data_IF_171690949245
#
_entry.id   IF_171690949245
#
_cell.length_a   1.000
_cell.length_b   1.000
_cell.length_c   1.000
_cell.angle_alpha   90.00
_cell.angle_beta   90.00
_cell.angle_gamma   90.00
#
_symmetry.space_group_name_H-M   'P 1'
#
loop_
_entity.id
_entity.type
_entity.pdbx_description
1 polymer ?
#
# COMPACT_ATOMS: atom_id res chain seq x y z
N UNK A 1 12.49 6.93 -0.13
CA UNK A 1 13.40 6.09 1.08
C UNK A 1 12.31 6.76 2.04
N UNK A 2 11.93 5.92 2.37
CA UNK A 2 10.84 5.57 4.00
C UNK A 2 11.55 5.87 5.12
N UNK A 3 10.99 6.48 6.59
CA UNK A 3 12.31 6.17 7.79
C UNK A 3 12.05 4.98 8.47
N UNK A 4 13.26 4.49 8.60
CA UNK A 4 13.06 3.20 9.38
C UNK A 4 12.94 3.11 10.85
N UNK A 5 12.02 2.18 11.25
CA UNK A 5 11.69 2.72 13.04
C UNK A 5 12.08 0.96 13.28
N UNK A 6 12.85 1.53 14.17
CA UNK A 6 13.24 0.19 15.26
C UNK A 6 12.63 -0.03 16.73
N UNK A 7 12.37 -1.71 16.72
CA UNK A 7 11.29 -2.02 17.63
C UNK A 7 12.21 -3.19 18.46
N UNK A 8 12.34 -3.89 19.40
CA UNK A 8 12.68 -5.01 20.55
C UNK A 8 12.49 -6.39 20.02
N UNK A 9 11.03 -6.06 19.83
CA UNK A 9 10.29 -7.54 19.06
C UNK A 9 8.79 -6.53 18.23
N UNK A 10 8.86 -7.54 17.52
CA UNK A 10 7.02 -7.87 16.32
C UNK A 10 5.51 -6.98 17.53
N UNK A 11 5.98 -7.41 19.10
CA UNK A 11 4.83 -6.84 19.39
C UNK A 11 4.83 -5.33 19.67
N UNK A 12 5.55 -4.78 20.21
CA UNK A 12 6.41 -3.37 20.17
C UNK A 12 6.13 -2.84 18.83
N UNK A 13 6.87 -3.26 18.14
CA UNK A 13 6.82 -2.81 17.07
C UNK A 13 4.67 -2.47 16.10
N UNK A 14 4.41 -3.70 16.64
CA UNK A 14 2.80 -3.49 16.12
C UNK A 14 2.04 -2.67 17.32
N UNK A 15 2.19 -1.98 18.46
CA UNK A 15 1.97 -1.48 19.04
C UNK A 15 2.52 0.20 18.68
N UNK A 16 3.55 0.15 18.56
CA UNK A 16 4.15 1.68 17.84
C UNK A 16 3.56 1.62 16.51
N UNK A 17 3.24 1.29 15.82
CA UNK A 17 2.89 1.76 14.81
C UNK A 17 1.04 2.00 14.76
N UNK A 18 0.34 1.17 15.69
CA UNK A 18 -0.59 1.65 15.92
C UNK A 18 -1.16 2.97 16.92
N UNK A 19 0.31 3.53 17.54
CA UNK A 19 0.30 4.32 18.67
C UNK A 19 0.26 5.91 17.62
N UNK A 20 0.94 5.46 16.29
CA UNK A 20 1.49 6.62 15.73
C UNK A 20 0.53 6.67 14.34
N UNK A 21 -0.88 5.65 14.30
CA UNK A 21 -1.81 5.94 13.77
C UNK A 21 -1.61 5.08 12.51
N UNK A 22 -0.57 4.71 11.66
CA UNK A 22 -0.16 3.82 10.83
C UNK A 22 -1.49 2.58 10.37
N UNK A 23 -2.31 2.34 11.69
CA UNK A 23 -2.60 1.17 10.67
C UNK A 23 -4.28 1.50 10.71
N UNK A 24 -5.11 0.75 10.49
CA UNK A 24 -6.51 0.94 10.08
C UNK A 24 -7.53 0.50 11.58
N UNK A 25 -6.51 0.79 12.94
CA UNK A 25 -7.14 0.02 13.97
C UNK A 25 -7.43 -1.44 14.36
N UNK A 26 -6.86 -1.98 12.92
CA UNK A 26 -6.75 -3.52 13.35
C UNK A 26 -4.64 -3.86 13.17
N UNK A 27 -4.41 -4.72 13.94
CA UNK A 27 -3.16 -5.45 14.08
C UNK A 27 -2.89 -5.83 12.29
N UNK A 28 -1.56 -5.45 12.20
CA UNK A 28 -0.93 -5.74 10.91
C UNK A 28 0.26 -6.68 11.07
N UNK A 29 0.97 -6.92 9.40
CA UNK A 29 2.19 -7.67 9.53
C UNK A 29 2.89 -6.52 9.42
N UNK A 30 4.22 -6.51 10.17
CA UNK A 30 5.52 -5.62 10.40
C UNK A 30 6.56 -5.69 9.00
N UNK A 31 6.21 -4.41 8.24
CA UNK A 31 6.62 -3.92 6.85
C UNK A 31 8.40 -4.02 7.54
N UNK A 32 8.69 -5.28 7.89
CA UNK A 32 10.12 -5.12 7.69
C UNK A 32 11.15 -5.15 6.23
N UNK A 33 12.17 -4.11 6.57
CA UNK A 33 12.78 -4.01 4.71
C UNK A 33 12.88 -5.50 4.03
N UNK A 34 13.32 -6.97 4.66
CA UNK A 34 13.09 -7.92 3.95
C UNK A 34 11.94 -8.75 3.14
N UNK A 35 10.58 -8.07 4.25
CA UNK A 35 9.33 -7.94 3.69
C UNK A 35 9.43 -6.96 2.50
N UNK A 36 9.54 -5.90 2.41
CA UNK A 36 8.92 -4.92 1.51
C UNK A 36 10.03 -5.03 0.21
N UNK A 37 11.23 -5.17 0.40
CA UNK A 37 12.17 -5.58 -0.51
C UNK A 37 11.63 -6.72 -1.36
N UNK A 38 11.23 -8.03 -0.90
CA UNK A 38 10.61 -8.53 -1.73
C UNK A 38 9.21 -9.05 -2.55
N UNK A 39 8.62 -7.36 -1.81
CA UNK A 39 6.91 -7.44 -2.79
C UNK A 39 7.75 -6.38 -3.74
N UNK A 40 8.69 -5.18 -3.68
CA UNK A 40 9.25 -4.46 -4.47
C UNK A 40 9.85 -5.24 -5.89
N UNK A 41 10.44 -6.13 -5.41
CA UNK A 41 11.29 -6.98 -6.29
C UNK A 41 10.28 -7.83 -7.38
N UNK A 42 9.20 -8.17 -6.82
CA UNK A 42 8.14 -8.97 -7.79
C UNK A 42 7.13 -8.24 -8.66
N UNK A 43 7.23 -6.96 -8.59
CA UNK A 43 6.81 -5.41 -9.53
C UNK A 43 7.42 -5.08 -10.91
N UNK A 44 9.12 -5.94 -10.50
CA UNK A 44 10.16 -5.50 -11.57
C UNK A 44 10.36 -3.93 -12.06
N UNK A 45 10.00 -3.14 -10.67
CA UNK A 45 9.77 -1.91 -11.13
C UNK A 45 11.01 -1.02 -9.92
N UNK A 46 11.05 0.55 -10.48
CA UNK A 46 12.13 1.04 -9.59
C UNK A 46 11.19 1.51 -8.22
N UNK A 47 11.58 1.12 -6.95
CA UNK A 47 10.81 1.45 -5.72
C UNK A 47 10.45 3.37 -5.70
N UNK A 48 11.41 4.32 -6.46
CA UNK A 48 11.07 5.28 -6.39
C UNK A 48 10.16 5.68 -7.76
N UNK A 49 9.61 5.10 -8.63
CA UNK A 49 8.66 5.09 -9.62
C UNK A 49 7.13 5.05 -8.59
N UNK A 50 7.15 6.48 -9.33
CA UNK A 50 5.60 7.38 -9.31
C UNK A 50 4.72 6.48 -10.04
N UNK A 51 3.58 6.11 -8.92
CA UNK A 51 2.55 5.51 -9.57
C UNK A 51 1.02 6.39 -10.04
N UNK A 52 1.02 7.39 -8.74
CA UNK A 52 -0.01 8.58 -9.02
C UNK A 52 0.32 8.77 -7.73
N UNK A 53 -0.63 10.38 -7.90
CA UNK A 53 -0.91 10.92 -6.68
C UNK A 53 -2.74 10.42 -5.98
N UNK A 54 -2.60 9.91 -4.85
CA UNK A 54 -3.93 9.65 -4.63
C UNK A 54 -4.53 10.36 -3.16
N UNK A 55 -5.88 11.00 -3.81
CA UNK A 55 -6.98 11.44 -2.54
C UNK A 55 -7.18 10.46 -1.43
N UNK A 56 -7.85 11.61 -0.29
CA UNK A 56 -8.30 12.64 -0.95
C UNK A 56 -7.05 13.28 0.11
N UNK A 57 -5.79 12.91 0.50
CA UNK A 57 -4.56 13.43 0.99
C UNK A 57 -3.35 13.83 0.07
N UNK A 58 -3.69 13.71 -1.14
CA UNK A 58 -2.91 14.49 -2.30
C UNK A 58 -1.29 13.52 -2.33
N UNK A 59 -1.95 12.13 -1.60
CA UNK A 59 0.05 11.63 -0.83
C UNK A 59 0.50 10.87 -2.50
N UNK A 60 1.85 11.23 -2.81
CA UNK A 60 2.50 10.82 -3.97
C UNK A 60 2.37 9.37 -3.73
N UNK A 61 2.67 8.13 -4.04
CA UNK A 61 1.93 6.63 -4.12
C UNK A 61 3.33 6.42 -4.88
N UNK A 62 4.33 6.19 -4.50
CA UNK A 62 5.34 5.47 -5.06
C UNK A 62 5.01 4.12 -5.06
N UNK A 63 6.54 2.92 -5.85
CA UNK A 63 5.83 1.16 -5.61
C UNK A 63 6.64 0.85 -4.18
N UNK A 64 7.49 1.41 -3.85
CA UNK A 64 7.88 1.53 -2.20
C UNK A 64 6.75 1.22 -1.21
N UNK A 65 6.32 3.02 -1.09
CA UNK A 65 5.20 2.62 -0.29
C UNK A 65 3.83 2.28 -0.57
N UNK A 66 3.75 1.70 -2.05
CA UNK A 66 2.46 0.76 -1.86
C UNK A 66 3.22 -0.79 -1.71
N UNK A 67 4.32 -1.05 -1.59
CA UNK A 67 4.81 -2.05 -0.95
C UNK A 67 4.99 -2.47 0.51
N UNK A 68 5.14 -1.46 1.13
CA UNK A 68 4.98 -0.71 2.69
C UNK A 68 3.40 -1.32 3.00
N UNK A 69 2.51 -0.48 2.73
CA UNK A 69 0.86 -0.68 2.82
C UNK A 69 0.64 -2.38 2.58
N UNK A 70 1.18 -2.78 1.47
CA UNK A 70 0.90 -4.39 1.29
C UNK A 70 1.53 -5.04 2.19
N UNK A 71 2.70 -4.91 2.12
CA UNK A 71 3.17 -5.86 3.76
C UNK A 71 2.06 -6.09 4.53
N UNK A 72 1.89 -4.71 5.30
CA UNK A 72 0.94 -4.57 6.15
C UNK A 72 -0.43 -4.72 5.92
N UNK A 73 -0.86 -5.13 5.04
CA UNK A 73 -2.67 -6.08 4.60
C UNK A 73 -2.17 -7.38 4.64
N UNK A 74 -1.05 -7.95 4.65
CA UNK A 74 -0.32 -9.36 4.39
C UNK A 74 -0.75 -9.84 3.02
N UNK A 75 0.09 -8.92 2.52
CA UNK A 75 -0.04 -9.50 0.50
C UNK A 75 1.16 -9.79 0.44
N UNK A 76 0.91 -10.99 -0.49
CA UNK A 76 2.33 -12.21 -0.83
C UNK A 76 2.99 -11.53 -1.95
N UNK A 77 3.87 -11.73 -2.57
CA UNK A 77 4.62 -11.22 -3.65
C UNK A 77 3.81 -11.45 -4.96
N UNK A 78 3.29 -12.81 -5.28
CA UNK A 78 2.73 -13.04 -6.78
C UNK A 78 1.52 -12.31 -6.74
N UNK A 79 0.89 -11.51 -6.11
CA UNK A 79 -0.06 -10.62 -5.90
C UNK A 79 0.26 -9.27 -6.39
N UNK A 80 1.68 -8.78 -6.17
CA UNK A 80 2.25 -7.47 -5.90
C UNK A 80 2.23 -6.92 -7.70
N UNK A 81 2.12 -7.57 -8.80
CA UNK A 81 1.48 -6.70 -9.99
C UNK A 81 0.18 -6.41 -9.99
N UNK A 82 -0.86 -7.54 -9.76
CA UNK A 82 -2.12 -6.97 -9.62
C UNK A 82 -1.92 -5.74 -8.79
N UNK A 83 -1.69 -5.69 -7.42
CA UNK A 83 -1.70 -4.55 -6.52
C UNK A 83 -1.17 -3.29 -7.21
N UNK A 84 -0.10 -3.10 -8.15
CA UNK A 84 0.16 -2.08 -8.86
C UNK A 84 -0.26 -1.51 -9.94
N UNK A 85 -1.43 -2.79 -10.46
CA UNK A 85 -2.15 -1.95 -11.82
C UNK A 85 -3.20 -1.57 -11.15
N UNK A 86 -3.88 -1.99 -10.05
CA UNK A 86 -5.06 -1.70 -9.19
C UNK A 86 -4.94 -0.35 -8.84
N UNK A 87 -3.61 0.23 -7.83
CA UNK A 87 -3.14 1.74 -7.67
C UNK A 87 -3.16 2.16 -8.90
N UNK A 88 -2.21 1.76 -9.71
CA UNK A 88 -2.49 3.23 -11.06
C UNK A 88 -3.55 3.19 -12.14
N UNK A 89 -4.42 2.01 -11.70
CA UNK A 89 -6.25 2.28 -12.44
C UNK A 89 -7.15 3.49 -11.58
N UNK A 90 -6.84 3.05 -10.52
CA UNK A 90 -7.38 4.08 -8.96
C UNK A 90 -7.22 5.36 -8.79
N UNK A 91 -5.39 5.91 -9.02
CA UNK A 91 -4.71 6.75 -9.53
C UNK A 91 -4.97 7.91 -10.81
N UNK A 92 -5.66 7.04 -11.51
CA UNK A 92 -6.37 7.70 -12.71
C UNK A 92 -7.37 8.74 -12.23
N UNK A 93 -6.34 10.22 -13.23
CA UNK A 93 -7.56 11.19 -12.81
C UNK A 93 -9.43 11.49 -13.30
N UNK A 94 -9.41 10.73 -14.16
CA UNK A 94 -10.64 10.21 -14.55
C UNK A 94 -11.58 9.14 -14.03
N UNK A 95 -11.09 8.40 -12.72
CA UNK A 95 -12.10 7.82 -11.74
C UNK A 95 -12.23 8.35 -10.44
N UNK A 96 -11.38 9.40 -10.43
CA UNK A 96 -11.81 10.35 -9.26
C UNK A 96 -11.54 10.21 -8.24
N UNK A 97 -10.97 9.41 -7.48
CA UNK A 97 -10.39 8.90 -6.51
C UNK A 97 -10.85 9.65 -4.99
N UNK A 98 -10.50 10.81 -5.42
CA UNK A 98 -10.88 11.85 -3.91
C UNK A 98 -11.73 12.10 -3.64
N UNK A 99 -12.70 12.03 -4.49
CA UNK A 99 -14.31 12.06 -4.36
C UNK A 99 -15.36 10.69 -3.77
N UNK A 100 -14.53 9.89 -4.65
CA UNK A 100 -14.93 7.95 -4.10
C UNK A 100 -14.77 7.86 -2.20
N UNK A 101 -13.22 8.15 -1.82
CA UNK A 101 -12.78 8.84 -0.69
C UNK A 101 -13.58 9.65 0.51
N UNK A 102 -14.10 10.97 -0.42
CA UNK A 102 -14.45 12.03 0.58
C UNK A 102 -15.99 11.62 0.72
N UNK A 103 -16.77 10.69 0.09
CA UNK A 103 -18.11 10.33 0.43
C UNK A 103 -18.16 9.81 1.77
N UNK A 104 -19.30 10.80 2.54
CA UNK A 104 -19.95 9.66 3.59
C UNK A 104 -20.60 8.20 3.65
N UNK A 105 -20.90 7.90 2.73
CA UNK A 105 -21.20 6.52 2.49
C UNK A 105 -20.36 5.33 2.23
N UNK A 106 -20.59 4.55 2.46
CA UNK A 106 -19.10 3.48 2.61
C UNK A 106 -18.95 2.80 1.14
N UNK A 107 -18.19 3.76 -0.17
CA UNK A 107 -17.85 3.00 -0.93
C UNK A 107 -16.62 2.93 -1.27
N UNK A 108 -16.45 1.39 -2.20
CA UNK A 108 -14.92 0.72 -1.70
C UNK A 108 -15.05 0.41 -3.48
N UNK A 109 -13.48 0.87 -4.19
CA UNK A 109 -13.60 0.19 -5.85
C UNK A 109 -13.31 -1.52 -5.65
N UNK A 110 -14.42 -1.70 -6.71
CA UNK A 110 -14.12 -3.46 -6.84
C UNK A 110 -13.06 -3.37 -7.85
N UNK A 111 -11.74 -4.18 -7.63
CA UNK A 111 -10.82 -4.75 -8.96
C UNK A 111 -11.55 -6.01 -9.04
N UNK A 112 -11.71 -5.91 -10.93
CA UNK A 112 -12.01 -7.23 -11.64
C UNK A 112 -10.70 -7.44 -12.18
N UNK A 113 -9.97 -8.93 -12.05
CA UNK A 113 -9.20 -9.37 -12.95
C UNK A 113 -9.30 -10.48 -14.19
N UNK A 114 -8.86 -10.13 -15.02
CA UNK A 114 -9.72 -10.95 -16.28
C UNK A 114 -7.97 -11.69 -17.03
N UNK A 115 -8.16 -12.73 -17.41
CA UNK A 115 -6.76 -12.80 -18.25
C UNK A 115 -5.96 -13.89 -17.82
N UNK A 116 -5.12 -14.76 -18.49
CA UNK A 116 -4.12 -15.67 -18.19
C UNK A 116 -3.33 -15.02 -16.64
N UNK A 117 -3.34 -16.14 -16.03
CA UNK A 117 -2.18 -15.65 -14.89
C UNK A 117 -0.59 -15.85 -15.78
#
# INVERSE_FOLDING_TARGET
MSELLEASNEEVALETLHEMGCTDGLPVVIPTEERVERLIIATGLDPDMVLGELGPGMGIATVEKVAVAAVMAGCIPDYMPIVIAAVKAVADPRFDLTEVQATTHCTAPLIIVNGPA
#
